data_IF_439124216384
#
_entry.id   IF_439124216384
#
_cell.length_a   1.000
_cell.length_b   1.000
_cell.length_c   1.000
_cell.angle_alpha   90.00
_cell.angle_beta   90.00
_cell.angle_gamma   90.00
#
_symmetry.space_group_name_H-M   'P 1'
#
loop_
_entity.id
_entity.type
_entity.pdbx_description
1 polymer ?
#
# COMPACT_ATOMS: atom_id res chain seq x y z
N UNK A 1 -12.70 11.12 22.10
CA UNK A 1 -13.44 10.81 20.60
C UNK A 1 -12.06 10.79 19.65
N UNK A 2 -10.80 11.56 20.01
CA UNK A 2 -9.60 11.42 19.14
C UNK A 2 -9.61 9.91 18.59
N UNK A 3 -9.42 8.98 19.68
CA UNK A 3 -8.99 7.52 19.29
C UNK A 3 -9.57 6.79 18.41
N UNK A 4 -10.94 7.54 17.99
CA UNK A 4 -11.81 6.77 16.58
C UNK A 4 -11.77 7.17 15.41
N UNK A 5 -11.33 8.12 15.49
CA UNK A 5 -10.67 8.95 13.94
C UNK A 5 -9.63 8.51 13.23
N UNK A 6 -8.65 8.03 14.85
CA UNK A 6 -7.01 7.65 14.42
C UNK A 6 -7.60 6.25 14.00
N UNK A 7 -8.50 5.14 14.45
CA UNK A 7 -8.77 3.77 13.98
C UNK A 7 -9.25 4.03 12.47
N UNK A 8 -9.95 4.87 12.45
CA UNK A 8 -10.67 5.13 11.29
C UNK A 8 -9.63 5.27 9.91
N UNK A 9 -8.81 6.12 9.92
CA UNK A 9 -8.26 6.74 8.75
C UNK A 9 -6.85 6.14 9.36
N UNK A 10 -6.46 4.65 9.53
CA UNK A 10 -5.66 3.97 9.87
C UNK A 10 -6.09 2.64 8.70
N UNK A 11 -7.36 2.22 9.24
CA UNK A 11 -8.30 1.31 8.43
C UNK A 11 -8.07 1.57 6.85
N UNK A 12 -8.29 2.88 6.39
CA UNK A 12 -8.11 3.94 5.37
C UNK A 12 -6.85 3.74 4.54
N UNK A 13 -5.55 3.59 5.25
CA UNK A 13 -4.66 3.75 4.78
C UNK A 13 -4.62 2.64 4.49
N UNK A 14 -4.46 1.26 5.22
CA UNK A 14 -4.44 0.19 5.20
C UNK A 14 -5.35 -0.53 4.16
N UNK A 15 -6.44 -0.41 3.51
CA UNK A 15 -7.10 -0.67 2.33
C UNK A 15 -6.32 -0.09 1.36
N UNK A 16 -6.36 1.31 1.20
CA UNK A 16 -5.69 2.12 -0.03
C UNK A 16 -4.35 1.37 -0.24
N UNK A 17 -3.76 0.66 0.54
CA UNK A 17 -1.90 -0.02 0.11
C UNK A 17 -2.59 -1.42 0.12
N UNK A 18 -3.93 -1.99 0.42
CA UNK A 18 -4.04 -3.12 -0.41
C UNK A 18 -4.63 -2.90 -1.20
N UNK A 19 -5.39 -2.18 -1.93
CA UNK A 19 -6.14 -1.93 -3.39
C UNK A 19 -4.87 -1.46 -4.01
N UNK A 20 -4.16 -0.27 -3.52
CA UNK A 20 -3.29 0.25 -4.64
C UNK A 20 -2.04 -1.16 -4.87
N UNK A 21 -1.50 -1.99 -3.89
CA UNK A 21 -0.78 -3.24 -4.01
C UNK A 21 -1.47 -3.85 -4.77
N UNK A 22 -2.96 -4.57 -5.01
CA UNK A 22 -3.43 -5.09 -6.03
C UNK A 22 -3.98 -4.99 -6.99
N UNK A 23 -4.23 -3.28 -7.38
CA UNK A 23 -3.95 -2.82 -8.60
C UNK A 23 -2.79 -2.54 -9.41
N UNK A 24 -1.29 -2.36 -8.48
CA UNK A 24 -0.29 -2.92 -9.37
C UNK A 24 0.27 -3.80 -9.75
N UNK A 25 -0.16 -5.04 -9.42
CA UNK A 25 -0.44 -6.36 -9.60
C UNK A 25 -1.21 -6.43 -11.15
N UNK A 26 -2.42 -6.07 -10.96
CA UNK A 26 -3.22 -6.46 -11.81
C UNK A 26 -3.65 -5.61 -13.67
N UNK A 27 -2.96 -4.25 -12.80
CA UNK A 27 -2.72 -3.27 -13.93
C UNK A 27 -1.28 -2.34 -14.03
N UNK A 28 -0.57 -3.04 -14.23
CA UNK A 28 0.95 -2.62 -14.28
C UNK A 28 0.91 -1.34 -15.21
N UNK A 29 0.15 -1.86 -16.28
CA UNK A 29 0.42 -0.59 -17.43
C UNK A 29 -0.26 0.91 -17.23
N UNK A 30 -1.88 0.61 -16.80
CA UNK A 30 -2.10 1.70 -16.10
C UNK A 30 -1.52 3.00 -15.39
N UNK A 31 -0.89 1.93 -14.02
CA UNK A 31 -0.33 2.24 -13.13
C UNK A 31 1.33 3.03 -13.59
N UNK A 32 1.71 2.84 -14.69
CA UNK A 32 2.81 3.03 -15.04
C UNK A 32 3.21 4.69 -15.02
N UNK A 33 2.06 5.15 -15.93
CA UNK A 33 1.98 6.46 -15.28
C UNK A 33 1.71 7.16 -14.49
N UNK A 34 1.02 6.59 -13.32
CA UNK A 34 1.18 7.19 -11.87
C UNK A 34 2.37 6.98 -11.34
N UNK A 35 2.84 6.07 -11.55
CA UNK A 35 3.76 5.34 -10.60
C UNK A 35 5.11 6.49 -11.29
N UNK A 36 5.01 6.79 -12.56
CA UNK A 36 6.47 7.46 -13.25
C UNK A 36 5.89 9.08 -12.69
N UNK A 37 5.27 9.13 -12.02
CA UNK A 37 4.92 10.93 -10.93
C UNK A 37 5.23 10.26 -9.57
N UNK A 38 4.91 9.18 -9.06
CA UNK A 38 5.01 9.18 -7.81
C UNK A 38 6.11 8.37 -7.46
N UNK A 39 6.98 7.18 -8.34
CA UNK A 39 8.55 7.20 -8.11
C UNK A 39 9.78 8.08 -9.31
N UNK A 40 9.36 9.32 -9.27
CA UNK A 40 10.26 10.17 -10.25
C UNK A 40 11.17 11.03 -8.77
N UNK A 41 12.73 10.38 -9.38
CA UNK A 41 12.98 10.16 -10.88
C UNK A 41 12.98 8.88 -11.28
N UNK A 42 13.11 7.85 -10.43
CA UNK A 42 13.50 6.72 -11.01
C UNK A 42 12.50 6.21 -12.03
N UNK A 43 13.03 5.49 -13.30
CA UNK A 43 12.20 4.68 -14.06
C UNK A 43 11.38 3.67 -13.49
N UNK A 44 10.31 4.00 -14.26
CA UNK A 44 8.84 3.24 -13.99
C UNK A 44 8.75 1.68 -14.39
N UNK A 45 9.72 1.21 -13.89
CA UNK A 45 9.49 -0.61 -14.56
C UNK A 45 8.68 -1.70 -14.62
N UNK A 46 7.92 -2.03 -14.79
CA UNK A 46 6.93 -3.33 -14.55
C UNK A 46 7.56 -4.01 -12.94
N UNK A 47 8.80 -4.20 -12.92
CA UNK A 47 9.19 -4.79 -12.08
C UNK A 47 8.86 -3.90 -10.74
N UNK A 48 9.86 -2.72 -10.76
CA UNK A 48 9.47 -2.01 -9.75
C UNK A 48 7.31 -1.66 -9.13
N UNK A 49 6.98 -1.33 -10.00
CA UNK A 49 5.94 -1.53 -9.79
C UNK A 49 4.91 -2.27 -9.41
N UNK A 50 5.15 -3.78 -9.56
CA UNK A 50 4.90 -5.40 -9.01
C UNK A 50 5.66 -5.01 -7.53
N UNK A 51 6.79 -4.87 -7.22
CA UNK A 51 8.15 -5.22 -5.96
C UNK A 51 6.88 -3.98 -4.82
N UNK A 52 6.67 -2.67 -5.70
CA UNK A 52 6.05 -2.00 -4.69
C UNK A 52 4.72 -1.62 -4.15
N UNK A 53 4.02 -3.00 -4.96
CA UNK A 53 2.54 -3.40 -4.47
C UNK A 53 2.84 -4.77 -3.68
N UNK A 54 4.13 -5.48 -3.95
CA UNK A 54 4.36 -6.10 -2.55
C UNK A 54 4.75 -6.12 -1.70
N UNK A 55 5.74 -4.74 -1.71
CA UNK A 55 5.47 -3.94 -0.77
C UNK A 55 4.70 -3.18 0.17
N UNK A 56 3.39 -2.95 -0.23
CA UNK A 56 1.98 -2.51 -0.20
C UNK A 56 1.32 -3.67 0.96
N UNK A 57 1.48 -4.94 0.43
CA UNK A 57 0.89 -6.07 0.97
C UNK A 57 1.59 -6.04 2.63
N UNK A 58 3.04 -6.15 2.25
CA UNK A 58 3.79 -6.46 3.27
C UNK A 58 3.44 -5.74 4.67
N UNK A 59 2.89 -4.21 4.11
CA UNK A 59 2.72 -3.15 5.22
C UNK A 59 1.53 -3.33 5.56
N UNK A 60 0.49 -4.05 5.06
CA UNK A 60 -0.74 -3.96 5.45
C UNK A 60 -0.83 -5.16 6.06
N UNK A 61 0.40 -6.48 6.01
CA UNK A 61 0.63 -7.42 7.10
C UNK A 61 1.43 -7.43 8.12
N UNK A 62 1.61 -6.30 8.14
CA UNK A 62 2.75 -5.80 9.38
C UNK A 62 1.81 -4.92 10.08
N UNK A 63 1.18 -4.09 9.63
CA UNK A 63 0.26 -3.35 10.86
C UNK A 63 -0.69 -4.78 11.14
N UNK A 64 -1.39 -5.45 10.40
CA UNK A 64 -2.28 -6.73 10.91
C UNK A 64 -1.43 -7.10 11.63
N UNK A 65 0.01 -7.29 12.12
CA UNK A 65 0.79 -7.85 12.91
C UNK A 65 0.83 -7.36 14.12
N UNK A 66 1.10 -6.24 14.21
CA UNK A 66 1.22 -5.08 15.43
C UNK A 66 0.05 -5.36 15.95
N UNK A 67 -1.17 -4.83 15.37
CA UNK A 67 -2.61 -4.75 15.70
C UNK A 67 -3.00 -5.83 16.61
N UNK A 68 -2.52 -7.49 16.60
CA UNK A 68 -2.13 -8.51 16.88
C UNK A 68 -1.51 -8.64 17.94
N UNK A 69 -0.45 -7.81 18.41
CA UNK A 69 0.44 -8.25 18.89
C UNK A 69 -0.17 -7.25 20.00
N UNK A 70 -0.52 -6.13 19.53
CA UNK A 70 -0.68 -4.91 20.85
C UNK A 70 -2.58 -5.48 21.56
N UNK A 71 -3.05 -6.88 21.13
CA UNK A 71 -3.91 -6.83 21.49
C UNK A 71 -4.08 -8.72 22.12
N UNK A 72 -3.03 -8.77 22.28
CA UNK A 72 -2.16 -10.26 23.19
C UNK A 72 -2.12 -9.59 24.37
#
# INVERSE_FOLDING_TARGET
MEKFDFNLIFCLIVQANLVFGVAGLVWPEKFMSLYGILMFPWPPSERAIRVNGLIAILGWLLVLAKMFITHL
#
